data_IF_841239100593
#
_entry.id   IF_841239100593
#
_cell.length_a   1.000
_cell.length_b   1.000
_cell.length_c   1.000
_cell.angle_alpha   90.00
_cell.angle_beta   90.00
_cell.angle_gamma   90.00
#
_symmetry.space_group_name_H-M   'P 1'
#
loop_
_entity.id
_entity.type
_entity.pdbx_description
1 polymer ?
#
# COMPACT_ATOMS: atom_id res chain seq x y z
N UNK A 1 -7.52 -0.48 4.86
CA UNK A 1 -7.61 -1.37 6.35
C UNK A 1 -8.97 -1.06 7.07
N UNK A 2 -9.48 -1.57 7.83
CA UNK A 2 -10.45 -1.46 9.06
C UNK A 2 -10.07 -1.72 10.29
N UNK A 3 -10.45 -1.03 11.22
CA UNK A 3 -10.44 -1.29 12.52
C UNK A 3 -11.85 -1.53 13.23
N UNK A 4 -11.68 -2.30 14.22
CA UNK A 4 -12.69 -2.83 15.23
C UNK A 4 -13.48 -1.73 15.63
N UNK A 5 -13.29 -0.46 15.60
CA UNK A 5 -13.76 0.93 16.10
C UNK A 5 -14.58 1.21 14.91
N UNK A 6 -14.45 0.46 13.65
CA UNK A 6 -14.46 0.76 12.91
C UNK A 6 -14.37 2.14 11.79
N UNK A 7 -12.89 2.29 11.90
CA UNK A 7 -11.91 3.59 11.21
C UNK A 7 -11.52 2.71 9.65
N UNK A 8 -11.94 3.50 8.74
CA UNK A 8 -11.64 3.02 7.50
C UNK A 8 -10.16 3.71 7.35
N UNK A 9 -9.00 3.01 7.10
CA UNK A 9 -7.76 3.91 6.46
C UNK A 9 -7.57 3.44 5.00
N UNK A 10 -7.04 4.88 4.48
CA UNK A 10 -6.52 4.34 2.87
C UNK A 10 -5.30 4.61 2.61
N UNK A 11 -4.61 3.60 2.23
CA UNK A 11 -2.85 4.12 1.86
C UNK A 11 -2.34 4.15 0.63
N UNK A 12 -1.33 4.32 -0.10
CA UNK A 12 -1.00 4.03 -0.93
C UNK A 12 0.42 3.06 -0.77
N UNK A 13 0.17 1.83 -2.02
CA UNK A 13 1.54 1.02 -1.43
C UNK A 13 2.53 1.78 -1.78
N UNK A 14 2.63 1.87 -2.72
CA UNK A 14 4.30 3.19 -2.71
C UNK A 14 4.77 3.76 -2.11
N UNK A 15 3.95 4.27 -0.88
CA UNK A 15 4.62 5.07 0.14
C UNK A 15 5.11 3.75 1.07
N UNK A 16 5.06 2.82 1.26
CA UNK A 16 5.02 1.67 2.16
C UNK A 16 6.72 1.03 1.92
N UNK A 17 7.51 1.33 2.97
CA UNK A 17 9.01 1.12 2.76
C UNK A 17 9.31 -0.80 2.48
N UNK A 18 9.73 -1.15 1.58
CA UNK A 18 9.96 -2.49 0.92
C UNK A 18 11.45 -2.91 2.20
N UNK A 19 10.71 -4.25 2.68
CA UNK A 19 11.34 -5.11 3.84
C UNK A 19 11.48 -6.53 3.32
N UNK A 20 12.76 -7.25 4.19
CA UNK A 20 12.86 -8.43 4.41
C UNK A 20 12.32 -9.24 4.63
N UNK A 21 11.77 -10.55 4.48
CA UNK A 21 10.82 -11.35 4.74
C UNK A 21 10.56 -11.89 6.21
N UNK A 22 12.15 -11.52 6.85
CA UNK A 22 12.17 -12.18 8.18
C UNK A 22 12.77 -10.82 9.11
N UNK A 23 11.71 -10.09 9.26
CA UNK A 23 11.59 -9.17 10.26
C UNK A 23 10.23 -8.43 10.84
N UNK A 24 10.23 -7.46 11.82
CA UNK A 24 9.20 -7.36 12.57
C UNK A 24 8.15 -6.70 11.96
N UNK A 25 8.44 -5.42 10.69
CA UNK A 25 7.52 -5.07 10.22
C UNK A 25 7.91 -3.21 10.60
N UNK A 26 6.97 -2.73 10.21
CA UNK A 26 7.09 -1.02 10.38
C UNK A 26 5.63 -0.79 10.77
N UNK A 27 5.06 0.12 11.66
CA UNK A 27 4.22 0.78 12.33
C UNK A 27 3.55 1.76 11.00
N UNK A 28 1.87 1.11 10.57
CA UNK A 28 1.88 1.87 9.23
C UNK A 28 0.80 2.90 10.36
N UNK A 29 0.21 2.53 11.79
CA UNK A 29 -1.04 3.55 11.93
C UNK A 29 -0.71 3.76 13.27
N UNK A 30 -1.31 4.37 14.31
CA UNK A 30 -1.52 4.28 15.55
C UNK A 30 -2.96 3.97 16.09
N UNK A 31 -3.30 3.11 17.13
CA UNK A 31 -4.42 2.78 17.87
C UNK A 31 -4.35 3.15 18.51
N UNK A 32 -5.72 3.09 19.14
CA UNK A 32 -5.94 3.26 20.44
C UNK A 32 -5.97 1.98 21.46
N UNK A 33 -5.27 1.99 22.97
CA UNK A 33 -4.68 1.15 23.45
C UNK A 33 -6.10 0.11 23.48
N UNK A 34 -7.60 0.02 23.37
CA UNK A 34 -8.10 -1.53 22.93
C UNK A 34 -8.57 -1.73 21.12
N UNK A 35 -8.20 -0.77 20.40
CA UNK A 35 -8.58 -1.27 19.11
C UNK A 35 -7.68 -1.84 18.30
N UNK A 36 -7.90 -2.67 17.61
CA UNK A 36 -7.10 -3.55 16.59
C UNK A 36 -7.66 -3.34 15.26
N UNK A 37 -7.05 -4.07 14.24
CA UNK A 37 -7.23 -4.08 12.96
C UNK A 37 -7.62 -5.43 12.60
N UNK A 38 -9.22 -5.23 12.04
CA UNK A 38 -9.91 -6.45 11.82
C UNK A 38 -9.93 -6.88 10.28
N UNK A 39 -9.72 -6.33 9.41
CA UNK A 39 -9.74 -6.61 7.95
C UNK A 39 -8.48 -5.74 7.05
N UNK A 40 -8.37 -6.22 6.54
CA UNK A 40 -7.48 -5.12 4.83
C UNK A 40 -7.95 -6.09 3.68
N UNK A 41 -8.09 -4.96 2.88
CA UNK A 41 -8.32 -4.67 1.27
C UNK A 41 -7.13 -4.34 0.57
N UNK A 42 -6.58 -4.69 -0.24
CA UNK A 42 -6.12 -4.39 -1.75
C UNK A 42 -6.83 -3.77 -2.56
N UNK A 43 -7.20 -2.86 -3.28
CA UNK A 43 -7.67 -2.50 -4.23
C UNK A 43 -6.73 -1.94 -5.58
N UNK A 44 -7.12 -2.52 -6.00
CA UNK A 44 -6.25 -2.36 -7.38
C UNK A 44 -6.67 -0.90 -8.05
N UNK A 45 -5.44 -0.33 -8.51
CA UNK A 45 -5.33 1.36 -9.12
C UNK A 45 -6.51 0.70 -11.07
N UNK A 46 -6.65 1.79 -11.51
CA UNK A 46 -7.46 1.33 -12.83
C UNK A 46 -6.87 1.71 -13.82
N UNK A 47 -6.27 0.84 -14.72
CA UNK A 47 -5.85 0.48 -16.02
C UNK A 47 -5.26 2.01 -16.59
N UNK A 48 -4.28 2.30 -16.09
CA UNK A 48 -4.63 3.91 -17.31
C UNK A 48 -3.61 3.33 -18.40
N UNK A 49 -3.96 3.44 -19.75
CA UNK A 49 -3.60 2.85 -21.05
C UNK A 49 -2.80 4.01 -21.69
N UNK A 50 -1.51 3.88 -21.33
CA UNK A 50 -0.92 4.82 -21.91
C UNK A 50 0.48 3.68 -22.58
N UNK A 51 -0.06 4.13 -23.89
CA UNK A 51 0.65 3.33 -25.25
C UNK A 51 1.42 4.53 -25.82
N UNK A 52 3.05 4.34 -25.45
CA UNK A 52 4.11 5.12 -26.62
C UNK A 52 5.26 4.30 -26.23
N UNK A 53 5.54 3.78 -27.63
CA UNK A 53 6.09 4.00 -28.78
C UNK A 53 7.68 4.20 -28.29
N UNK A 54 8.55 3.66 -28.42
CA UNK A 54 9.66 3.46 -30.28
C UNK A 54 10.66 4.62 -29.58
N UNK A 55 11.68 4.00 -30.84
CA UNK A 55 12.78 5.08 -30.98
C UNK A 55 14.32 5.19 -30.83
N UNK A 56 15.01 4.82 -30.78
CA UNK A 56 16.28 5.36 -31.29
C UNK A 56 17.33 5.20 -29.98
N UNK A 57 18.83 4.45 -29.94
CA UNK A 57 19.58 4.61 -30.93
C UNK A 57 21.00 5.94 -30.35
N UNK A 58 21.99 5.47 -30.26
CA UNK A 58 22.99 6.19 -30.52
C UNK A 58 23.97 5.43 -29.63
N UNK A 59 25.57 5.03 -30.52
CA UNK A 59 27.05 5.02 -30.67
C UNK A 59 27.00 5.67 -32.05
#
# INVERSE_FOLDING_TARGET
LVTSGGQVIRMNTGDMRPIGRDTQGVRLIDLADDDKVVSIAALSEPESDNSDDDVAGGL
#
